data_IF_457034550145
#
_entry.id   IF_457034550145
#
_cell.length_a   1.000
_cell.length_b   1.000
_cell.length_c   1.000
_cell.angle_alpha   90.00
_cell.angle_beta   90.00
_cell.angle_gamma   90.00
#
_symmetry.space_group_name_H-M   'P 1'
#
loop_
_entity.id
_entity.type
_entity.pdbx_description
1 polymer ?
#
# COMPACT_ATOMS: atom_id res chain seq x y z
N UNK A 1 0.46 -19.36 3.29
CA UNK A 1 1.85 -19.17 3.00
C UNK A 1 2.33 -17.96 4.34
N UNK A 2 3.09 -18.31 5.11
CA UNK A 2 4.10 -16.74 5.71
C UNK A 2 5.09 -16.47 4.63
N UNK A 3 5.41 -15.42 4.96
CA UNK A 3 6.51 -14.31 4.14
C UNK A 3 7.00 -13.37 5.13
N UNK A 4 8.45 -12.96 5.63
CA UNK A 4 8.91 -12.40 6.12
C UNK A 4 9.07 -11.06 5.28
N UNK A 5 9.31 -10.10 5.50
CA UNK A 5 9.59 -8.79 4.71
C UNK A 5 10.36 -7.62 5.60
N UNK A 6 11.50 -7.43 5.25
CA UNK A 6 12.09 -6.17 5.85
C UNK A 6 11.13 -4.85 6.40
N UNK A 7 11.63 -4.37 7.29
CA UNK A 7 10.79 -3.02 7.64
C UNK A 7 11.79 -1.68 6.78
N UNK A 8 12.86 -1.75 6.55
CA UNK A 8 13.21 -1.11 6.20
C UNK A 8 14.38 -1.69 4.56
N UNK A 9 14.53 -1.58 3.61
CA UNK A 9 15.28 -1.46 2.12
C UNK A 9 16.37 -2.13 2.68
N UNK A 10 17.65 -1.68 3.18
CA UNK A 10 19.20 -1.65 2.97
C UNK A 10 19.02 -1.96 4.56
N UNK A 11 18.82 -1.14 5.16
CA UNK A 11 18.95 -1.46 7.03
C UNK A 11 18.13 -3.05 7.38
N UNK A 12 19.48 -2.68 8.46
CA UNK A 12 18.42 -4.33 9.49
C UNK A 12 17.64 -3.14 10.57
N UNK A 13 16.64 -2.70 10.12
CA UNK A 13 15.61 -2.25 11.17
C UNK A 13 14.42 -3.40 11.61
N UNK A 14 14.74 -4.63 11.23
CA UNK A 14 13.81 -6.16 11.68
C UNK A 14 12.82 -6.45 10.82
N UNK A 15 12.05 -7.07 10.63
CA UNK A 15 11.29 -7.43 9.97
C UNK A 15 9.62 -7.54 10.55
N UNK A 16 8.60 -7.77 9.77
CA UNK A 16 7.05 -8.02 9.89
C UNK A 16 7.43 -9.52 9.10
N UNK A 17 6.09 -10.23 9.53
CA UNK A 17 5.49 -11.91 9.24
C UNK A 17 3.85 -11.53 8.32
N UNK A 18 4.19 -11.45 7.33
CA UNK A 18 2.30 -11.26 6.03
C UNK A 18 2.33 -12.83 6.28
N UNK A 19 1.16 -12.98 6.18
CA UNK A 19 -0.02 -13.98 6.00
C UNK A 19 -0.37 -14.34 4.34
N UNK A 20 0.09 -14.78 3.25
CA UNK A 20 -0.45 -14.64 2.45
C UNK A 20 -1.24 -15.95 1.78
N UNK A 21 -2.18 -15.35 1.17
CA UNK A 21 -3.47 -16.53 0.21
C UNK A 21 -3.47 -16.23 -0.71
N UNK A 22 -4.37 -16.46 -1.93
CA UNK A 22 -4.61 -16.28 -3.05
C UNK A 22 -5.22 -14.49 -3.31
N UNK A 23 -5.82 -14.31 -2.57
CA UNK A 23 -5.99 -12.69 -2.66
C UNK A 23 -5.44 -11.75 -2.07
N UNK A 24 -5.05 -10.57 -2.99
CA UNK A 24 -4.22 -9.47 -3.21
C UNK A 24 -5.28 -8.12 -3.47
N UNK A 25 -4.76 -7.36 -2.50
CA UNK A 25 -5.38 -5.84 -2.91
C UNK A 25 -4.19 -5.02 -3.34
N UNK A 26 -4.41 -4.18 -4.17
CA UNK A 26 -3.44 -3.97 -5.13
C UNK A 26 -4.00 -2.47 -5.51
N UNK A 27 -3.27 -1.38 -5.78
CA UNK A 27 -3.36 0.12 -6.29
C UNK A 27 -4.40 -0.26 -7.76
N UNK A 28 -5.32 0.42 -7.73
CA UNK A 28 -5.88 0.15 -9.40
C UNK A 28 -4.95 1.01 -9.92
N UNK A 29 -4.74 1.84 -9.89
CA UNK A 29 -4.04 2.61 -10.51
C UNK A 29 -2.52 1.95 -11.84
N UNK A 30 -2.17 1.02 -10.89
CA UNK A 30 -0.73 0.31 -10.91
C UNK A 30 -1.53 -0.83 -11.65
N UNK A 31 -2.42 -1.43 -11.67
CA UNK A 31 -3.09 -2.70 -12.28
C UNK A 31 -3.83 -2.47 -13.69
N UNK A 32 -3.88 -1.31 -13.92
CA UNK A 32 -4.76 -0.89 -14.96
C UNK A 32 -4.32 -0.61 -16.15
N UNK A 33 -2.88 -0.25 -15.91
CA UNK A 33 -2.24 0.26 -17.42
C UNK A 33 -1.13 -1.40 -18.15
N UNK A 34 -1.60 -2.44 -16.89
CA UNK A 34 -1.36 -4.24 -17.21
C UNK A 34 -1.99 -4.60 -17.48
N UNK A 35 -2.16 -4.84 -19.33
CA UNK A 35 -2.43 -5.84 -20.25
C UNK A 35 -2.48 -7.61 -19.90
N UNK A 36 -3.49 -7.83 -20.55
CA UNK A 36 -3.90 -9.56 -20.51
C UNK A 36 -2.64 -10.30 -21.18
N UNK A 37 -2.20 -11.22 -20.27
CA UNK A 37 -1.04 -11.98 -20.83
C UNK A 37 0.28 -11.30 -20.24
N UNK A 38 -0.28 -10.02 -19.72
CA UNK A 38 1.43 -9.30 -19.36
C UNK A 38 1.53 -9.80 -17.85
N UNK A 39 2.89 -9.34 -17.49
CA UNK A 39 2.82 -9.56 -16.07
C UNK A 39 3.12 -8.31 -15.24
N UNK A 40 3.18 -8.60 -13.94
CA UNK A 40 3.73 -7.69 -12.82
C UNK A 40 4.29 -8.72 -11.43
N UNK A 41 5.20 -7.73 -11.09
CA UNK A 41 5.54 -8.41 -9.56
C UNK A 41 4.72 -7.86 -8.34
N UNK A 42 4.43 -8.51 -7.40
CA UNK A 42 4.11 -8.12 -6.50
C UNK A 42 5.29 -7.75 -5.49
N UNK A 43 5.53 -6.36 -4.68
CA UNK A 43 6.63 -6.43 -4.15
C UNK A 43 7.29 -7.39 -2.94
N UNK A 44 8.67 -8.04 -3.28
CA UNK A 44 9.03 -8.66 -2.53
C UNK A 44 8.02 -10.22 -2.41
N UNK A 45 7.34 -10.49 -3.06
CA UNK A 45 6.80 -11.56 -2.90
C UNK A 45 7.23 -12.30 -4.44
N UNK A 46 6.22 -12.31 -5.78
CA UNK A 46 6.04 -13.33 -7.24
C UNK A 46 5.69 -12.28 -7.98
N UNK A 47 6.00 -13.17 -9.09
CA UNK A 47 5.43 -12.50 -10.09
C UNK A 47 4.15 -13.11 -10.63
N UNK A 48 2.70 -12.38 -11.43
CA UNK A 48 1.81 -12.66 -11.76
C UNK A 48 1.58 -12.20 -12.75
N UNK A 49 1.13 -13.10 -13.86
CA UNK A 49 0.26 -13.19 -15.12
C UNK A 49 -0.86 -13.22 -15.25
N UNK A 50 -1.89 -11.61 -15.71
CA UNK A 50 -3.08 -11.35 -15.46
C UNK A 50 -2.92 -12.13 -16.72
N UNK A 51 -4.47 -12.93 -16.12
CA UNK A 51 -5.49 -13.82 -17.50
C UNK A 51 -6.29 -13.33 -18.09
N UNK A 52 -7.21 -12.68 -16.59
CA UNK A 52 -8.68 -11.69 -16.58
C UNK A 52 -8.63 -10.13 -16.20
N UNK A 53 -9.33 -9.33 -16.42
CA UNK A 53 -9.23 -8.23 -15.83
C UNK A 53 -11.00 -8.14 -15.83
N UNK A 54 -12.16 -8.65 -15.07
CA UNK A 54 -13.24 -8.03 -14.65
C UNK A 54 -13.71 -7.19 -13.99
N UNK A 55 -14.59 -7.47 -12.81
CA UNK A 55 -14.66 -6.91 -11.58
C UNK A 55 -12.89 -7.12 -10.29
N UNK A 56 -13.04 -8.00 -10.82
CA UNK A 56 -11.33 -8.55 -10.02
C UNK A 56 -10.00 -8.90 -11.07
N UNK A 57 -9.03 -8.97 -10.77
CA UNK A 57 -7.97 -8.91 -11.58
C UNK A 57 -7.76 -10.70 -11.08
N UNK A 58 -7.77 -11.66 -12.49
CA UNK A 58 -7.77 -13.28 -12.38
C UNK A 58 -6.08 -12.84 -12.33
N UNK A 59 -4.99 -13.72 -11.77
CA UNK A 59 -3.77 -13.86 -12.34
C UNK A 59 -3.21 -15.30 -11.93
N UNK A 60 -2.25 -15.70 -12.68
CA UNK A 60 -1.68 -17.04 -11.88
C UNK A 60 -0.28 -16.65 -11.56
N UNK A 61 0.23 -17.57 -11.01
CA UNK A 61 1.68 -17.35 -10.48
C UNK A 61 2.70 -17.48 -11.39
N UNK A 62 3.28 -16.62 -11.75
CA UNK A 62 4.08 -17.12 -12.77
C UNK A 62 5.86 -16.82 -12.46
N UNK A 63 6.21 -17.21 -11.28
CA UNK A 63 7.38 -17.47 -10.91
C UNK A 63 8.07 -16.36 -9.70
N UNK A 64 9.67 -16.56 -9.00
CA UNK A 64 9.59 -16.06 -8.11
C UNK A 64 11.16 -15.13 -8.65
N UNK A 65 11.59 -15.36 -9.81
CA UNK A 65 12.54 -15.20 -10.41
C UNK A 65 12.42 -13.55 -10.58
N UNK A 66 13.52 -12.29 -10.71
CA UNK A 66 14.00 -11.20 -10.83
C UNK A 66 13.46 -11.10 -12.29
N UNK A 67 12.50 -10.26 -12.73
CA UNK A 67 12.59 -9.93 -14.30
C UNK A 67 12.97 -8.61 -14.21
N UNK A 68 13.17 -8.14 -15.45
CA UNK A 68 13.69 -6.55 -15.45
C UNK A 68 12.45 -6.03 -16.27
N UNK A 69 12.73 -4.91 -16.07
CA UNK A 69 11.51 -4.18 -16.79
C UNK A 69 10.09 -4.67 -16.22
N UNK A 70 9.53 -5.35 -15.33
CA UNK A 70 8.24 -5.49 -15.17
C UNK A 70 8.01 -4.88 -13.82
N UNK A 71 6.93 -4.28 -13.71
CA UNK A 71 6.19 -3.06 -12.97
C UNK A 71 5.87 -3.90 -11.84
N UNK A 72 7.03 -3.26 -10.18
CA UNK A 72 6.44 -3.79 -8.80
C UNK A 72 5.48 -2.71 -8.28
N UNK A 73 4.43 -3.82 -7.61
CA UNK A 73 3.13 -2.84 -7.16
C UNK A 73 3.32 -3.74 -5.60
N UNK A 74 3.39 -2.49 -5.07
CA UNK A 74 2.83 -2.92 -3.31
C UNK A 74 1.46 -3.72 -3.37
N UNK A 75 1.31 -4.16 -2.12
CA UNK A 75 -0.01 -4.96 -1.80
C UNK A 75 -0.51 -5.43 -0.41
N UNK A 76 -1.61 -5.79 0.07
CA UNK A 76 -2.00 -5.68 1.16
C UNK A 76 -2.66 -7.19 0.97
N UNK A 77 -3.15 -8.33 2.14
CA UNK A 77 -3.82 -9.21 1.74
C UNK A 77 -5.38 -8.56 1.85
N UNK A 78 -6.08 -10.27 2.55
CA UNK A 78 -7.14 -10.05 2.95
C UNK A 78 -7.31 -10.24 4.65
N UNK A 79 -6.15 -10.28 4.80
CA UNK A 79 -6.26 -9.51 6.27
C UNK A 79 -5.23 -8.03 6.58
N UNK A 80 -5.99 -7.50 6.09
CA UNK A 80 -6.01 -6.31 6.12
C UNK A 80 -7.34 -5.89 7.01
N UNK A 81 -6.80 -3.89 7.08
CA UNK A 81 -7.91 -3.08 7.62
C UNK A 81 -8.02 -1.84 7.06
N UNK A 82 -9.13 -0.64 6.99
CA UNK A 82 -8.93 0.36 6.36
C UNK A 82 -8.58 1.50 7.44
N UNK A 83 -7.73 2.29 6.48
CA UNK A 83 -7.42 3.59 7.44
C UNK A 83 -8.04 4.52 6.25
N UNK A 84 -8.25 5.56 7.16
CA UNK A 84 -8.39 7.06 6.43
C UNK A 84 -7.02 7.91 6.93
N UNK A 85 -6.50 8.59 5.55
CA UNK A 85 -5.60 9.19 6.01
C UNK A 85 -6.01 10.93 5.48
N UNK A 86 -5.40 11.59 6.33
CA UNK A 86 -5.63 13.15 6.46
C UNK A 86 -4.59 13.70 5.52
N UNK A 87 -4.71 14.42 4.10
CA UNK A 87 -3.83 14.97 3.33
C UNK A 87 -3.73 16.75 3.49
N UNK A 88 -2.93 17.06 4.50
CA UNK A 88 -2.99 18.48 4.59
C UNK A 88 -2.48 19.67 3.23
N UNK A 89 -2.83 20.74 2.74
CA UNK A 89 -2.61 21.37 1.57
C UNK A 89 -2.72 22.80 2.26
N UNK A 90 -2.31 23.52 1.35
CA UNK A 90 -2.15 25.49 2.20
C UNK A 90 -3.50 25.88 2.75
N UNK A 91 -3.89 26.34 4.02
CA UNK A 91 -5.25 26.56 4.41
C UNK A 91 -5.29 27.71 3.13
N UNK A 92 -4.77 28.59 2.81
CA UNK A 92 -4.36 29.87 2.04
C UNK A 92 -4.37 29.69 0.77
N UNK A 93 -4.96 30.05 -0.30
CA UNK A 93 -4.34 30.53 -1.83
C UNK A 93 -4.34 31.95 -2.33
N UNK A 94 -3.26 32.51 -2.27
CA UNK A 94 -3.53 33.94 -1.97
C UNK A 94 -4.13 34.28 -0.50
N UNK A 95 -4.86 34.91 -0.75
CA UNK A 95 -5.65 35.88 0.17
C UNK A 95 -7.21 34.49 1.19
N UNK A 96 -7.34 34.00 -0.16
CA UNK A 96 -8.73 32.92 -0.30
C UNK A 96 -8.33 31.66 0.28
N UNK A 97 -9.42 31.81 1.57
CA UNK A 97 -8.95 30.73 2.22
C UNK A 97 -9.42 29.21 1.38
N UNK A 98 -8.24 27.91 1.66
CA UNK A 98 -8.70 26.99 0.37
C UNK A 98 -9.72 25.94 1.06
N UNK A 99 -10.99 25.79 0.25
CA UNK A 99 -11.61 24.43 0.91
C UNK A 99 -10.96 23.02 1.03
N UNK A 100 -9.92 22.89 -0.12
CA UNK A 100 -9.11 22.36 0.05
C UNK A 100 -8.44 21.65 0.77
N UNK A 101 -8.13 22.53 1.65
CA UNK A 101 -6.62 22.55 2.39
C UNK A 101 -6.19 21.37 3.28
N UNK A 102 -7.63 20.72 3.25
CA UNK A 102 -7.74 18.96 3.96
C UNK A 102 -8.74 18.22 3.07
N UNK A 103 -7.76 17.25 2.56
CA UNK A 103 -8.00 16.00 2.03
C UNK A 103 -8.04 14.70 2.80
N UNK A 104 -9.30 13.90 2.12
CA UNK A 104 -9.14 12.15 2.87
C UNK A 104 -8.71 11.48 1.89
N UNK A 105 -7.81 10.42 1.80
CA UNK A 105 -7.61 9.53 1.12
C UNK A 105 -7.59 8.08 1.95
N UNK A 106 -8.71 7.35 1.28
CA UNK A 106 -9.28 6.06 2.06
C UNK A 106 -8.48 4.86 1.23
N UNK A 107 -7.81 3.78 2.46
CA UNK A 107 -6.77 2.67 1.94
C UNK A 107 -6.95 1.45 2.94
N UNK A 108 -5.89 0.15 2.79
CA UNK A 108 -6.26 -0.47 3.46
C UNK A 108 -4.88 -0.45 3.94
N UNK A 109 -4.31 -1.05 5.27
CA UNK A 109 -2.70 -1.41 5.07
C UNK A 109 -2.78 -3.20 6.13
N UNK A 110 -1.62 -3.51 5.80
CA UNK A 110 -1.46 -4.91 6.61
C UNK A 110 -1.56 -5.01 7.61
N UNK A 111 -2.20 -6.69 8.07
CA UNK A 111 -2.30 -7.15 9.63
C UNK A 111 -1.12 -6.42 10.72
N UNK A 112 0.32 -6.49 10.36
CA UNK A 112 1.34 -5.89 11.13
C UNK A 112 1.16 -4.33 11.66
N UNK A 113 0.44 -3.30 10.91
CA UNK A 113 -0.30 -1.90 11.32
C UNK A 113 -0.93 -2.36 12.95
N UNK A 114 -1.27 -3.55 13.26
CA UNK A 114 -1.70 -3.61 14.45
C UNK A 114 -0.69 -2.64 15.73
N UNK A 115 0.27 -3.43 15.73
CA UNK A 115 1.92 -3.32 16.19
C UNK A 115 2.11 -1.63 16.36
N UNK A 116 1.75 -0.63 15.42
CA UNK A 116 2.34 0.44 15.18
C UNK A 116 1.19 1.52 16.16
N UNK A 117 1.97 2.16 17.10
CA UNK A 117 1.22 3.39 18.61
C UNK A 117 1.01 4.22 17.44
N UNK A 118 -0.16 4.56 18.25
CA UNK A 118 -0.12 6.41 17.49
C UNK A 118 1.06 7.16 17.99
N UNK A 119 0.80 8.39 17.11
CA UNK A 119 2.55 9.20 16.86
C UNK A 119 3.74 8.20 16.50
N UNK A 120 3.62 7.46 16.28
CA UNK A 120 4.02 6.74 15.09
C UNK A 120 4.18 7.54 13.70
N UNK A 121 5.49 7.70 12.93
CA UNK A 121 5.63 7.63 11.58
C UNK A 121 5.92 6.34 10.90
N UNK A 122 4.80 6.15 10.15
CA UNK A 122 5.26 4.97 9.26
C UNK A 122 5.29 5.31 8.06
N UNK A 123 6.11 4.85 7.28
CA UNK A 123 6.70 4.89 5.82
C UNK A 123 5.74 3.66 4.95
N UNK A 124 4.55 4.51 4.30
CA UNK A 124 3.79 3.83 3.07
C UNK A 124 3.91 3.85 2.02
N UNK A 125 4.64 2.32 1.06
CA UNK A 125 5.08 1.83 0.28
C UNK A 125 4.40 2.77 -0.74
N UNK A 126 4.97 3.58 -1.63
CA UNK A 126 4.46 4.68 -2.80
C UNK A 126 3.38 5.32 -2.56
N UNK A 127 3.15 5.78 -1.17
CA UNK A 127 2.11 6.67 -0.97
C UNK A 127 2.93 7.71 0.04
N UNK A 128 3.81 7.54 0.65
CA UNK A 128 4.66 8.46 1.54
C UNK A 128 4.12 8.17 3.19
N UNK A 129 4.76 8.95 3.62
CA UNK A 129 5.29 9.30 5.21
C UNK A 129 3.84 9.16 6.22
N UNK A 130 3.13 8.44 7.04
CA UNK A 130 1.93 9.05 7.89
C UNK A 130 2.33 8.85 9.03
N UNK A 131 1.84 9.95 9.82
CA UNK A 131 1.69 9.80 11.60
C UNK A 131 0.61 9.35 11.82
N UNK A 132 0.25 8.18 12.49
CA UNK A 132 -0.54 7.68 12.83
C UNK A 132 -1.37 8.47 14.31
N UNK A 133 -2.29 9.21 13.97
CA UNK A 133 -3.04 10.20 14.85
C UNK A 133 -3.97 9.44 15.54
N UNK A 134 -4.63 8.41 15.06
CA UNK A 134 -5.67 7.73 16.50
C UNK A 134 -5.94 6.40 15.82
N UNK A 135 -5.64 5.49 16.25
CA UNK A 135 -6.42 4.10 16.67
C UNK A 135 -7.53 3.47 17.55
N UNK A 136 -8.28 3.37 17.08
CA UNK A 136 -9.39 2.95 17.55
C UNK A 136 -11.01 1.94 16.88
N UNK A 137 -12.14 2.42 17.00
CA UNK A 137 -12.85 2.06 15.73
C UNK A 137 -12.51 2.43 14.54
N UNK A 138 -11.89 3.51 14.10
CA UNK A 138 -11.25 4.19 13.24
C UNK A 138 -9.95 4.36 13.23
N UNK A 139 -9.24 3.56 12.11
CA UNK A 139 -7.97 4.11 12.16
C UNK A 139 -7.70 5.45 11.24
N UNK A 140 -7.44 6.35 11.79
CA UNK A 140 -6.50 7.97 11.24
C UNK A 140 -5.47 7.93 11.10
N UNK A 141 -4.44 8.75 9.70
CA UNK A 141 -3.54 8.70 10.02
C UNK A 141 -3.06 9.79 9.29
N UNK A 142 -2.23 10.61 9.23
CA UNK A 142 -2.29 12.39 8.85
C UNK A 142 -0.71 12.35 8.24
N UNK A 143 -1.13 13.02 6.88
CA UNK A 143 -0.09 12.52 5.73
C UNK A 143 0.96 13.57 6.08
N UNK A 144 2.42 13.28 6.12
CA UNK A 144 3.32 13.91 6.51
C UNK A 144 4.31 14.82 5.41
N UNK A 145 4.78 13.77 4.22
CA UNK A 145 5.49 14.14 2.64
C UNK A 145 5.75 12.85 2.30
N UNK A 146 6.38 12.74 0.97
CA UNK A 146 6.92 11.37 0.36
C UNK A 146 7.96 12.02 -0.69
#
# INVERSE_FOLDING_TARGET
MEKRLRFHPTEEKGYRVIRTGSIFYVPKSDVEKIGINEMFRLKDLYNVRVLDKGEKIVGEFAGNELIKGVEKIQWVTEDSFEISVLVPGPLFIGENYNPDSLKEVKGLVERSFEDVKNDEIVQFERFGFVRVERKGKEIVGIFVHK
#
